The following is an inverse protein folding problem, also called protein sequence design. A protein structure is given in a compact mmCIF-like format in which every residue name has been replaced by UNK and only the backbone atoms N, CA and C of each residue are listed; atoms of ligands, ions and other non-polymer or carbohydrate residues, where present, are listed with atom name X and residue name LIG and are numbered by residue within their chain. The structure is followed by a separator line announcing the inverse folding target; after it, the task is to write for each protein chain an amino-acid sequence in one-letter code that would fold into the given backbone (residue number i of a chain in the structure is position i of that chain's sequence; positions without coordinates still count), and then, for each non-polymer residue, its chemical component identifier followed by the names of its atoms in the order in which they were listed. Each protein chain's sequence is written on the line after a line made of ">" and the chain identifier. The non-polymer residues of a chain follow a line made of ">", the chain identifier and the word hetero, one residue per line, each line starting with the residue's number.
data_IF_004218746180
#
_entry.id   IF_004218746180
#
_cell.length_a   1.000
_cell.length_b   1.000
_cell.length_c   1.000
_cell.angle_alpha   90.00
_cell.angle_beta   90.00
_cell.angle_gamma   90.00
#
_symmetry.space_group_name_H-M   'P 1'
#
loop_
_entity.id
_entity.type
_entity.pdbx_description
1 polymer ?
#
# COMPACT_ATOMS: atom_id res chain seq x y z
N UNK A 1 22.54 -23.29 -16.93
CA UNK A 1 22.43 -23.75 -15.55
C UNK A 1 20.80 -23.73 -15.28
N UNK A 2 20.16 -23.91 -14.93
CA UNK A 2 19.03 -24.20 -14.41
C UNK A 2 18.61 -23.37 -13.20
N UNK A 3 19.09 -22.46 -12.85
CA UNK A 3 18.40 -21.78 -11.53
C UNK A 3 17.63 -22.37 -11.03
N UNK A 4 17.71 -22.90 -9.68
CA UNK A 4 16.90 -23.52 -9.24
C UNK A 4 15.80 -22.24 -7.84
N UNK A 5 14.39 -21.98 -8.34
CA UNK A 5 13.87 -21.05 -8.18
C UNK A 5 13.41 -21.20 -6.73
N UNK A 6 13.74 -20.47 -6.20
CA UNK A 6 13.24 -20.61 -4.64
C UNK A 6 12.22 -19.79 -4.47
N UNK A 7 11.73 -19.50 -5.19
CA UNK A 7 10.35 -18.39 -4.64
C UNK A 7 9.14 -19.44 -6.07
N UNK A 8 7.94 -19.63 -5.99
CA UNK A 8 7.08 -20.00 -6.52
C UNK A 8 5.92 -19.14 -7.43
N UNK A 9 5.61 -18.71 -8.29
CA UNK A 9 4.86 -17.55 -8.86
C UNK A 9 3.96 -17.34 -8.06
N UNK A 10 3.17 -18.23 -7.55
CA UNK A 10 1.83 -17.76 -6.45
C UNK A 10 2.56 -16.83 -5.02
N UNK A 11 4.30 -17.53 -5.05
CA UNK A 11 4.91 -16.75 -3.87
C UNK A 11 5.02 -15.20 -4.02
N UNK A 12 5.77 -15.13 -5.35
CA UNK A 12 5.92 -13.70 -6.14
C UNK A 12 4.42 -12.84 -6.51
N UNK A 13 3.21 -13.32 -6.57
CA UNK A 13 2.12 -12.77 -6.82
C UNK A 13 1.83 -12.20 -5.66
N UNK A 14 2.04 -13.50 -4.72
CA UNK A 14 1.40 -12.88 -3.53
C UNK A 14 2.28 -11.61 -2.47
N UNK A 15 3.69 -11.54 -2.97
CA UNK A 15 4.93 -10.65 -2.33
C UNK A 15 3.85 -9.19 -3.40
N UNK A 16 4.39 -9.10 -4.41
CA UNK A 16 3.39 -7.64 -5.15
C UNK A 16 2.22 -7.55 -4.60
N UNK A 17 1.07 -8.08 -4.88
CA UNK A 17 0.01 -7.94 -3.91
C UNK A 17 0.02 -7.31 -2.98
N UNK A 18 1.01 -8.05 -1.72
CA UNK A 18 0.97 -7.20 -0.46
C UNK A 18 1.79 -6.24 -0.66
N UNK A 19 2.47 -5.84 -1.26
CA UNK A 19 3.40 -4.62 -1.54
C UNK A 19 2.39 -3.65 -2.08
N UNK A 20 1.16 -3.64 -2.67
CA UNK A 20 0.24 -2.52 -3.36
C UNK A 20 -1.05 -2.60 -2.23
N UNK A 21 -1.51 -3.63 -1.38
CA UNK A 21 -2.01 -3.84 -0.59
C UNK A 21 -1.55 -3.22 0.75
N UNK A 22 -1.16 -1.87 1.29
CA UNK A 22 -0.58 -1.29 1.96
C UNK A 22 -1.88 -1.03 3.66
N UNK A 23 -1.00 -0.16 4.17
CA UNK A 23 -2.29 0.90 5.10
C UNK A 23 -2.76 1.68 4.27
N UNK A 24 -2.53 1.90 2.88
CA UNK A 24 -3.53 2.89 2.08
C UNK A 24 -5.14 2.69 1.87
N UNK A 25 -5.25 1.42 1.94
CA UNK A 25 -6.48 1.15 2.13
C UNK A 25 -7.30 1.26 3.53
N UNK A 26 -6.63 0.93 4.61
CA UNK A 26 -7.12 1.02 5.90
C UNK A 26 -7.30 2.03 6.56
N UNK A 27 -6.47 3.25 6.47
CA UNK A 27 -6.68 4.63 6.85
C UNK A 27 -6.45 5.32 5.95
N UNK A 28 -5.68 5.43 4.68
CA UNK A 28 -6.35 6.53 3.70
C UNK A 28 -7.72 6.38 2.55
N UNK A 29 -7.84 5.34 2.43
CA UNK A 29 -9.10 5.11 1.54
C UNK A 29 -10.30 5.63 2.51
N UNK A 30 -10.21 5.68 3.85
CA UNK A 30 -11.44 6.29 4.37
C UNK A 30 -10.88 7.77 5.22
N UNK A 31 -10.07 8.13 5.07
CA UNK A 31 -9.75 9.66 5.46
C UNK A 31 -9.79 10.36 4.33
N UNK A 32 -9.54 10.22 2.63
CA UNK A 32 -9.80 10.62 1.41
C UNK A 32 -11.09 10.19 1.19
N UNK A 33 -11.94 9.13 2.00
CA UNK A 33 -13.62 9.31 1.37
C UNK A 33 -14.16 10.27 1.98
N UNK A 34 -13.67 10.64 3.57
CA UNK A 34 -14.35 11.72 4.30
C UNK A 34 -14.13 13.27 4.15
N UNK A 35 -12.88 13.81 3.21
CA UNK A 35 -12.30 14.69 2.68
C UNK A 35 -12.65 14.77 0.72
N UNK A 36 -13.27 13.98 0.43
CA UNK A 36 -13.76 14.04 -0.63
C UNK A 36 -15.23 14.63 -0.97
N UNK A 37 -15.51 15.56 -1.43
CA UNK A 37 -16.47 16.64 -2.21
C UNK A 37 -17.88 15.84 -2.34
N UNK A 38 -17.69 14.66 -3.27
CA UNK A 38 -18.92 14.06 -3.44
C UNK A 38 -18.07 12.47 -3.45
N UNK A 39 -18.71 11.74 -3.31
CA UNK A 39 -18.55 10.07 -4.10
C UNK A 39 -18.16 9.61 -5.23
N UNK A 40 -18.98 10.52 -6.20
CA UNK A 40 -18.19 10.66 -7.89
C UNK A 40 -16.72 10.75 -8.33
N UNK A 41 -16.73 11.78 -7.47
CA UNK A 41 -14.94 12.54 -7.44
C UNK A 41 -13.99 11.76 -6.75
N UNK A 42 -14.48 10.98 -5.80
CA UNK A 42 -13.78 9.81 -4.91
C UNK A 42 -13.18 8.99 -6.28
N UNK A 43 -14.46 7.75 -6.02
CA UNK A 43 -14.57 6.95 -7.30
C UNK A 43 -13.87 7.10 -8.92
N UNK A 44 -13.74 8.55 -9.29
CA UNK A 44 -12.81 9.05 -10.14
C UNK A 44 -11.62 8.88 -10.04
N UNK A 45 -11.32 9.39 -8.90
CA UNK A 45 -9.75 9.12 -8.92
C UNK A 45 -8.95 7.86 -8.57
N UNK A 46 -9.87 6.76 -8.23
CA UNK A 46 -9.34 5.79 -7.83
C UNK A 46 -9.27 5.09 -8.96
N UNK A 47 -10.50 5.39 -10.23
CA UNK A 47 -10.13 4.79 -11.45
C UNK A 47 -8.97 5.03 -12.47
N UNK A 48 -8.42 6.87 -12.09
CA UNK A 48 -7.72 7.25 -12.72
C UNK A 48 -6.49 6.69 -11.94
N UNK A 49 -5.65 6.69 -10.62
CA UNK A 49 -5.01 6.03 -9.99
C UNK A 49 -4.67 4.48 -10.18
N UNK A 50 -5.47 3.95 -10.66
CA UNK A 50 -5.57 2.36 -11.01
C UNK A 50 -5.37 2.27 -12.18
N UNK A 51 -5.85 3.21 -13.63
CA UNK A 51 -5.59 3.04 -14.76
C UNK A 51 -3.70 3.25 -14.72
N UNK A 52 -3.20 4.86 -13.93
CA UNK A 52 -1.91 5.43 -13.93
C UNK A 52 -0.79 4.06 -13.62
N UNK A 53 -1.48 3.28 -12.63
CA UNK A 53 -0.62 2.36 -11.73
C UNK A 53 -0.66 1.08 -12.87
N UNK A 54 -1.62 0.49 -13.52
CA UNK A 54 -1.72 0.27 -14.41
C UNK A 54 -0.47 -0.20 -15.54
N UNK A 55 -0.61 1.03 -15.93
CA UNK A 55 0.30 1.72 -17.05
C UNK A 55 1.64 1.82 -16.94
N UNK A 56 2.28 1.85 -15.57
CA UNK A 56 3.35 1.63 -14.75
C UNK A 56 3.23 0.26 -14.89
N UNK A 57 2.65 -0.63 -14.14
CA UNK A 57 3.15 -2.26 -14.09
C UNK A 57 3.81 -2.83 -15.18
N UNK A 58 3.01 -2.20 -16.88
CA UNK A 58 2.74 -2.82 -18.12
C UNK A 58 3.94 -2.52 -18.56
N UNK A 59 4.72 -1.26 -18.25
CA UNK A 59 5.84 -0.65 -18.35
C UNK A 59 6.99 -1.32 -17.78
N UNK A 60 6.86 -1.56 -16.24
CA UNK A 60 7.78 -2.49 -15.86
C UNK A 60 8.26 -4.08 -16.16
N UNK A 61 6.52 -4.72 -16.84
CA UNK A 61 6.75 -5.49 -16.92
C UNK A 61 7.56 -6.36 -18.65
N UNK A 62 7.30 -4.84 -19.21
CA UNK A 62 7.96 -5.39 -20.65
C UNK A 62 9.51 -4.94 -20.08
N UNK A 63 9.97 -4.03 -19.63
CA UNK A 63 11.40 -3.64 -19.15
C UNK A 63 11.75 -5.39 -18.75
N UNK A 64 11.15 -6.08 -17.67
CA UNK A 64 11.43 -7.06 -17.06
C UNK A 64 11.63 -8.64 -17.81
N UNK A 65 10.54 -8.72 -19.14
CA UNK A 65 10.84 -9.31 -20.27
C UNK A 65 11.98 -9.11 -21.33
N UNK A 66 12.13 -7.94 -21.71
CA UNK A 66 13.00 -7.93 -22.63
C UNK A 66 14.25 -7.91 -21.58
N UNK A 67 14.70 -7.71 -20.84
CA UNK A 67 16.23 -7.58 -19.87
C UNK A 67 15.84 -8.74 -18.82
N UNK A 68 15.75 -9.95 -18.71
CA UNK A 68 16.10 -11.09 -17.99
C UNK A 68 17.44 -11.07 -17.29
N UNK A 69 17.86 -9.85 -16.50
CA UNK A 69 19.01 -9.74 -15.46
C UNK A 69 18.99 -10.13 -14.19
N UNK A 70 19.60 -10.56 -13.81
CA UNK A 70 19.77 -10.95 -12.22
C UNK A 70 20.36 -9.55 -11.60
N UNK A 71 20.44 -8.97 -10.58
CA UNK A 71 20.42 -7.22 -10.06
C UNK A 71 18.68 -6.49 -9.95
N UNK A 72 17.71 -6.55 -10.39
CA UNK A 72 16.50 -5.73 -10.15
C UNK A 72 17.17 -3.97 -10.79
N UNK A 73 16.83 -2.95 -10.12
CA UNK A 73 16.69 -1.90 -10.35
C UNK A 73 17.82 -1.45 -11.16
N UNK A 74 19.29 -2.20 -10.43
CA UNK A 74 20.70 -1.61 -10.47
C UNK A 74 21.18 -1.80 -11.56
N UNK A 75 20.81 -2.97 -12.16
CA UNK A 75 21.23 -3.47 -13.61
C UNK A 75 20.68 -3.01 -14.81
N UNK A 76 18.88 -2.82 -14.55
CA UNK A 76 18.61 -1.98 -15.63
C UNK A 76 18.81 -0.41 -15.87
N UNK A 77 18.91 0.22 -14.62
CA UNK A 77 19.51 2.09 -14.83
C UNK A 77 21.08 1.83 -15.51
N UNK A 78 22.20 0.85 -14.92
CA UNK A 78 23.76 0.62 -15.45
C UNK A 78 23.39 0.84 -16.68
N UNK A 79 22.54 -0.49 -17.87
CA UNK A 79 22.75 -0.23 -18.78
C UNK A 79 21.80 0.76 -19.24
N UNK A 80 20.70 1.34 -19.04
CA UNK A 80 20.41 2.87 -19.87
C UNK A 80 20.68 3.64 -19.42
N UNK A 81 21.85 3.89 -19.01
CA UNK A 81 22.32 5.79 -18.03
C UNK A 81 23.30 5.39 -17.93
N UNK A 82 24.34 5.32 -16.72
CA UNK A 82 25.47 4.62 -16.63
C UNK A 82 25.27 3.95 -15.39
N UNK A 83 26.68 3.34 -14.57
CA UNK A 83 26.62 2.53 -13.43
C UNK A 83 26.74 3.35 -12.18
N UNK A 84 27.02 4.45 -12.49
CA UNK A 84 27.20 5.93 -11.12
C UNK A 84 25.32 6.23 -11.03
N UNK A 85 25.13 6.30 -11.87
CA UNK A 85 23.50 6.73 -11.55
C UNK A 85 22.74 5.99 -11.18
N UNK A 86 23.04 4.74 -12.14
CA UNK A 86 22.66 3.46 -10.91
C UNK A 86 22.31 2.98 -9.31
N UNK A 87 23.82 3.84 -9.06
CA UNK A 87 23.97 3.58 -7.91
C UNK A 87 23.49 4.64 -7.19
N UNK A 88 23.96 6.13 -7.56
CA UNK A 88 22.73 6.85 -6.94
C UNK A 88 21.33 6.61 -6.95
N UNK A 89 20.35 5.99 -7.51
CA UNK A 89 19.10 5.81 -7.73
C UNK A 89 18.96 4.75 -6.87
N UNK A 90 19.75 3.35 -6.59
CA UNK A 90 19.65 2.51 -5.69
C UNK A 90 20.03 3.01 -3.77
N UNK A 91 20.87 4.07 -3.78
CA UNK A 91 21.00 4.21 -2.28
C UNK A 91 20.04 5.10 -2.30
N UNK A 92 19.19 6.00 -2.94
CA UNK A 92 17.96 6.83 -2.90
C UNK A 92 16.70 5.87 -2.42
N UNK A 93 16.65 4.73 -3.26
CA UNK A 93 15.44 3.57 -3.13
C UNK A 93 15.93 3.08 -1.89
N UNK A 94 16.91 2.86 -1.37
CA UNK A 94 17.13 1.74 0.42
C UNK A 94 16.83 3.44 0.96
N UNK A 95 16.99 4.40 0.84
CA UNK A 95 16.89 5.15 2.24
C UNK A 95 15.09 5.86 2.32
N UNK A 96 14.53 5.53 0.94
CA UNK A 96 12.89 5.96 0.64
C UNK A 96 12.38 4.48 1.13
N UNK A 97 12.81 3.30 1.16
CA UNK A 97 12.37 1.58 1.87
C UNK A 97 12.64 1.73 2.97
N UNK A 98 13.93 2.04 3.80
CA UNK A 98 13.66 2.28 5.04
C UNK A 98 12.83 3.31 5.81
N UNK A 99 12.93 4.12 5.52
CA UNK A 99 11.74 5.42 5.89
C UNK A 99 9.92 4.90 5.27
N UNK A 100 10.10 4.07 4.64
CA UNK A 100 8.50 3.98 4.11
C UNK A 100 8.29 2.34 5.57
N UNK A 101 9.34 1.79 5.77
CA UNK A 101 9.33 0.71 6.09
C UNK A 101 9.30 1.01 8.10
N UNK A 102 9.86 1.65 8.44
CA UNK A 102 9.56 3.13 9.74
C UNK A 102 8.17 3.20 9.91
N UNK A 103 7.97 4.22 8.64
CA UNK A 103 6.05 4.70 8.64
C UNK A 103 5.28 4.10 8.77
N UNK A 104 5.35 2.72 8.60
CA UNK A 104 4.64 0.86 8.44
C UNK A 104 4.60 0.57 9.77
N UNK A 105 5.70 0.58 10.08
CA UNK A 105 5.52 0.21 11.56
C UNK A 105 5.13 0.94 13.34
N UNK A 106 5.09 2.69 12.75
CA UNK A 106 4.86 3.38 13.46
C UNK A 106 3.19 3.09 13.56
N UNK A 107 2.93 3.30 12.18
CA UNK A 107 1.47 3.64 11.90
C UNK A 107 0.84 2.19 12.64
N UNK A 108 1.19 1.10 12.38
CA UNK A 108 1.30 -0.44 12.38
C UNK A 108 0.93 -0.59 14.12
N UNK A 109 2.13 0.19 15.23
CA UNK A 109 2.06 -0.33 16.69
C UNK A 109 0.38 0.60 16.85
N UNK A 110 0.57 1.72 16.39
CA UNK A 110 -0.35 2.78 16.96
C UNK A 110 -1.87 1.90 16.92
N UNK A 111 -2.23 1.11 15.50
CA UNK A 111 -2.92 0.11 15.92
C UNK A 111 -3.62 -0.75 16.64
N UNK A 112 -2.24 -1.54 16.80
CA UNK A 112 -2.15 -2.57 17.75
C UNK A 112 -2.03 -2.01 19.30
N UNK A 113 -1.87 -1.29 19.86
CA UNK A 113 -1.76 -0.70 20.97
C UNK A 113 -3.28 -0.34 21.36
N UNK A 114 -4.11 0.52 19.93
CA UNK A 114 -5.74 0.69 20.65
C UNK A 114 -6.10 -0.47 20.72
N UNK A 115 -5.70 -1.97 20.71
CA UNK A 115 -6.45 -3.17 21.08
C UNK A 115 -6.28 -3.12 22.82
N UNK A 116 -5.58 -2.58 23.05
CA UNK A 116 -5.18 -3.00 24.65
C UNK A 116 -5.57 -1.43 25.48
N UNK A 117 -6.34 -1.71 26.97
CA UNK A 117 -6.33 -0.75 27.88
C UNK A 117 -5.62 0.18 28.49
N UNK A 118 -5.03 1.30 28.10
CA UNK A 118 -4.21 1.72 28.08
C UNK A 118 -4.08 3.16 28.11
N UNK A 119 -3.20 4.23 28.37
CA UNK A 119 -2.95 5.51 28.14
C UNK A 119 -1.56 5.04 27.61
N UNK A 120 -1.54 4.88 25.94
CA UNK A 120 -0.01 4.56 25.48
C UNK A 120 0.52 6.04 25.14
N UNK A 121 1.84 6.82 24.88
CA UNK A 121 2.69 7.55 24.40
C UNK A 121 3.19 7.50 23.09
N UNK A 122 3.63 8.29 22.65
CA UNK A 122 4.21 8.18 21.29
C UNK A 122 5.90 7.63 21.65
N UNK A 123 6.61 7.54 22.69
CA UNK A 123 7.70 6.71 23.46
C UNK A 123 7.19 5.21 22.75
N UNK A 124 5.64 4.61 23.49
CA UNK A 124 5.15 3.14 23.90
C UNK A 124 5.17 2.63 22.08
N UNK A 125 4.53 3.21 21.04
CA UNK A 125 4.81 3.19 19.71
C UNK A 125 5.80 2.69 19.32
N UNK A 126 6.65 4.25 19.80
CA UNK A 126 8.21 3.68 18.69
C UNK A 126 9.04 2.35 19.32
N UNK A 127 8.85 1.92 20.44
CA UNK A 127 9.51 0.91 21.13
C UNK A 127 8.68 -0.26 20.81
N UNK A 128 7.60 -0.34 20.26
CA UNK A 128 6.69 -1.77 19.47
C UNK A 128 7.09 -1.64 17.99
N UNK A 129 6.98 -0.13 17.75
CA UNK A 129 7.68 -0.92 16.27
C UNK A 129 8.73 -1.33 15.98
N UNK A 130 10.13 -0.74 16.77
CA UNK A 130 11.09 -1.25 16.90
C UNK A 130 10.98 -2.99 17.03
N UNK A 131 10.46 -3.16 18.06
CA UNK A 131 10.05 -4.77 18.37
C UNK A 131 9.62 -5.38 16.94
N UNK A 132 8.78 -4.91 16.44
CA UNK A 132 8.45 -5.10 15.27
C UNK A 132 9.54 -5.20 14.18
N UNK A 133 9.91 -4.58 14.04
CA UNK A 133 11.04 -4.16 12.59
C UNK A 133 11.95 -5.34 13.00
N UNK A 134 12.59 -5.39 14.15
CA UNK A 134 13.24 -6.33 14.84
C UNK A 134 13.31 -8.01 14.76
N UNK A 135 12.16 -8.07 14.94
CA UNK A 135 11.13 -9.53 14.59
C UNK A 135 11.01 -9.62 13.57
N UNK A 136 10.53 -9.23 12.37
CA UNK A 136 10.53 -9.34 10.76
C UNK A 136 11.84 -9.34 10.13
N UNK A 137 12.82 -8.29 10.80
CA UNK A 137 14.78 -8.77 10.52
C UNK A 137 14.76 -9.93 10.71
N UNK A 138 14.98 -10.49 11.77
CA UNK A 138 15.38 -12.27 12.13
C UNK A 138 14.65 -12.83 11.13
N UNK A 139 13.34 -13.35 10.93
CA UNK A 139 12.37 -13.34 9.96
C UNK A 139 13.45 -13.88 8.78
N UNK A 140 13.53 -12.60 8.21
CA UNK A 140 14.47 -12.32 7.03
C UNK A 140 15.75 -13.30 7.28
N UNK A 141 15.94 -13.07 7.85
CA UNK A 141 17.91 -14.30 7.69
C UNK A 141 17.28 -15.12 8.01
N UNK A 142 16.11 -15.95 8.34
CA UNK A 142 15.73 -17.23 8.42
C UNK A 142 15.58 -17.77 6.79
N UNK A 143 15.84 -16.77 5.88
CA UNK A 143 15.97 -16.98 4.74
C UNK A 143 14.61 -16.85 3.76
N UNK A 144 14.62 -16.58 2.35
CA UNK A 144 13.59 -16.07 1.64
C UNK A 144 12.38 -17.23 1.47
N UNK A 145 12.54 -18.51 1.75
CA UNK A 145 11.17 -19.44 2.13
C UNK A 145 10.38 -19.16 3.12
N UNK A 146 10.84 -18.64 4.14
CA UNK A 146 10.46 -18.54 5.60
C UNK A 146 9.71 -17.13 5.37
N UNK A 147 10.47 -16.20 4.54
CA UNK A 147 9.95 -14.71 4.49
C UNK A 147 9.14 -14.84 3.81
N UNK A 148 8.68 -15.69 2.61
CA UNK A 148 7.58 -15.76 1.68
C UNK A 148 6.49 -16.12 2.28
N UNK A 149 6.51 -17.54 2.90
CA UNK A 149 5.43 -17.68 3.44
C UNK A 149 4.84 -17.03 4.59
N UNK A 150 5.52 -16.29 5.63
CA UNK A 150 5.05 -15.68 6.35
C UNK A 150 4.34 -14.12 5.57
N UNK A 151 4.78 -13.94 4.54
CA UNK A 151 4.03 -12.94 3.81
C UNK A 151 2.99 -13.24 3.38
N UNK A 152 2.65 -14.72 2.68
CA UNK A 152 1.37 -15.28 1.89
C UNK A 152 0.72 -15.31 2.83
N UNK A 153 1.11 -15.79 4.03
CA UNK A 153 -0.09 -16.28 5.68
C UNK A 153 -0.67 -14.29 5.88
N UNK A 154 0.18 -13.67 6.21
CA UNK A 154 0.28 -12.36 6.54
C UNK A 154 -0.91 -11.65 5.18
N UNK A 155 -0.76 -11.75 4.41
CA UNK A 155 -1.64 -11.50 2.73
C UNK A 155 -2.95 -12.17 2.81
N UNK A 156 -2.88 -13.54 3.37
CA UNK A 156 -4.16 -14.30 3.49
C UNK A 156 -5.31 -13.40 4.09
N UNK A 157 -4.62 -12.90 5.12
CA UNK A 157 -5.61 -12.59 6.45
C UNK A 157 -5.66 -10.98 6.03
N UNK A 158 -4.94 -10.23 5.36
CA UNK A 158 -5.56 -9.09 4.94
C UNK A 158 -6.38 -9.43 4.02
N UNK A 159 -6.02 -9.97 2.95
CA UNK A 159 -7.59 -10.59 1.66
C UNK A 159 -8.70 -10.70 2.51
N UNK A 160 -8.77 -11.62 3.38
CA UNK A 160 -9.95 -12.30 4.20
C UNK A 160 -10.24 -10.71 5.48
N UNK A 161 -9.80 -10.17 5.77
CA UNK A 161 -10.44 -9.06 6.18
C UNK A 161 -11.05 -7.72 5.53
N UNK A 162 -10.52 -7.78 4.05
CA UNK A 162 -11.10 -6.84 2.90
C UNK A 162 -12.19 -7.50 2.80
N UNK A 163 -12.55 -9.21 2.46
CA UNK A 163 -13.79 -9.47 2.26
C UNK A 163 -14.61 -9.62 3.26
N UNK A 164 -14.29 -9.62 4.44
CA UNK A 164 -15.56 -9.52 5.82
C UNK A 164 -16.00 -7.90 5.84
N UNK A 165 -15.07 -6.87 5.47
CA UNK A 165 -15.20 -5.28 5.49
C UNK A 165 -16.45 -5.61 3.98
N UNK A 166 -16.19 -5.80 2.92
CA UNK A 166 -17.50 -6.15 1.99
C UNK A 166 -18.51 -6.49 2.23
N UNK A 167 -18.79 -7.73 2.88
CA UNK A 167 -19.48 -8.26 3.20
C UNK A 167 -20.67 -7.40 4.20
N UNK A 168 -20.40 -6.64 5.09
CA UNK A 168 -20.78 -5.57 5.76
C UNK A 168 -21.95 -5.01 5.03
N UNK A 169 -21.49 -4.27 3.89
CA UNK A 169 -22.32 -3.91 2.86
C UNK A 169 -23.34 -4.74 2.52
N UNK A 170 -23.88 -6.06 2.57
CA UNK A 170 -24.86 -6.94 2.10
C UNK A 170 -26.12 -7.00 3.63
N UNK A 171 -25.15 -6.41 4.82
CA UNK A 171 -26.29 -6.43 6.16
C UNK A 171 -26.02 -5.17 6.25
N UNK A 172 -26.46 -4.17 5.97
CA UNK A 172 -26.62 -2.78 6.27
C UNK A 172 -27.85 -2.74 7.57
N UNK A 173 -28.70 -3.14 7.89
CA UNK A 173 -29.42 -3.21 8.82
C UNK A 173 -28.76 -3.52 10.21
N UNK A 174 -27.69 -4.28 10.52
CA UNK A 174 -27.22 -4.53 11.45
C UNK A 174 -25.86 -3.66 12.18
N UNK A 175 -25.09 -3.11 10.62
CA UNK A 175 -23.93 -2.63 11.10
C UNK A 175 -24.19 -1.09 10.33
N UNK A 176 -25.00 -0.24 9.63
CA UNK A 176 -25.28 1.13 9.86
C UNK A 176 -26.05 1.21 11.21
N UNK A 177 -25.29 1.96 12.15
CA UNK A 177 -25.94 3.01 13.15
C UNK A 177 -26.79 3.84 12.49
N UNK A 178 -27.96 4.14 12.71
CA UNK A 178 -28.89 5.38 12.53
C UNK A 178 -28.22 6.81 11.88
N UNK A 179 -26.64 6.78 11.51
CA UNK A 179 -26.75 7.78 11.55
C UNK A 179 -28.15 8.49 10.38
N UNK A 180 -27.63 9.80 10.98
CA UNK A 180 -28.76 10.88 10.15
C UNK A 180 -28.22 10.96 8.71
N UNK A 181 -28.70 10.56 7.53
CA UNK A 181 -28.48 10.56 6.48
C UNK A 181 -27.57 11.51 6.15
N UNK A 182 -26.21 11.43 5.70
CA UNK A 182 -24.97 12.19 5.26
C UNK A 182 -26.44 13.37 4.69
N UNK A 183 -26.80 14.67 5.10
CA UNK A 183 -27.59 15.53 4.47
C UNK A 183 -26.56 15.75 2.86
N UNK A 184 -26.95 14.96 1.92
CA UNK A 184 -26.20 15.52 0.21
C UNK A 184 -26.37 16.85 0.25
N UNK A 185 -24.88 17.52 0.09
CA UNK A 185 -25.07 19.15 0.47
C UNK A 185 -26.16 19.40 -0.56
N UNK A 186 -27.16 20.20 -0.34
CA UNK A 186 -28.86 20.18 -0.81
C UNK A 186 -28.07 21.80 -1.35
N UNK A 187 -26.88 22.33 -2.21
CA UNK A 187 -26.21 23.31 -2.51
C UNK A 187 -26.12 23.25 -3.94
N UNK A 188 -26.49 23.13 -4.75
CA UNK A 188 -26.52 23.51 -6.12
C UNK A 188 -25.44 23.98 -6.72
N UNK A 189 -23.98 22.80 -7.03
CA UNK A 189 -23.13 23.27 -8.23
C UNK A 189 -23.67 21.85 -9.12
N UNK A 190 -23.82 21.98 -10.60
CA UNK A 190 -23.53 21.12 -10.77
C UNK A 190 -21.85 20.53 -11.21
N UNK A 191 -21.89 19.52 -11.75
CA UNK A 191 -20.51 18.79 -11.36
C UNK A 191 -19.70 19.20 -12.54
N UNK A 192 -19.41 20.60 -12.80
CA UNK A 192 -18.66 21.43 -14.10
C UNK A 192 -17.31 20.95 -13.49
N UNK A 193 -16.69 20.60 -15.01
CA UNK A 193 -15.34 20.04 -15.10
C UNK A 193 -14.62 21.27 -14.12
N UNK A 194 -14.22 22.28 -13.99
CA UNK A 194 -13.48 23.08 -13.07
C UNK A 194 -14.07 22.87 -11.92
N UNK A 195 -14.97 22.41 -11.41
CA UNK A 195 -14.95 22.24 -9.93
C UNK A 195 -14.71 20.88 -9.35
N UNK A 196 -14.45 19.43 -10.44
CA UNK A 196 -13.41 18.48 -10.77
C UNK A 196 -12.25 18.77 -10.68
N UNK A 197 -11.71 19.08 -11.36
CA UNK A 197 -10.12 19.94 -11.38
C UNK A 197 -10.06 20.42 -10.11
N UNK A 198 -10.49 21.43 -9.45
CA UNK A 198 -10.25 21.93 -7.88
C UNK A 198 -10.23 20.92 -6.73
N UNK A 199 -10.80 19.73 -7.10
CA UNK A 199 -10.99 18.89 -6.15
C UNK A 199 -9.40 18.04 -5.97
N UNK A 200 -8.55 18.08 -6.79
CA UNK A 200 -7.64 17.41 -7.05
C UNK A 200 -6.66 18.04 -6.88
N UNK A 201 -6.69 19.38 -5.76
CA UNK A 201 -5.65 20.33 -4.94
C UNK A 201 -4.68 21.37 -6.47
N UNK A 202 -5.17 21.11 -7.53
CA UNK A 202 -4.51 21.99 -8.52
C UNK A 202 -4.64 23.30 -8.40
N UNK A 203 -5.82 24.14 -7.74
CA UNK A 203 -5.33 25.64 -7.46
C UNK A 203 -5.86 25.96 -5.83
N UNK A 204 -4.38 26.98 -5.89
CA UNK A 204 -4.86 27.99 -4.63
C UNK A 204 -5.72 29.08 -5.44
#
# INVERSE_FOLDING_TARGET
>A
MTEKRKLSLFDFTMIVVGLVIGMGIFRTAATSAKDAINPSVYFSAWIIGGLVALCGALTFAEIGSRYPVTGGYYRVFAKAYHPSVAFAINCLVLVSNAASLSGVALIGSGYLLKLFPGNWTDIDKAIVSCAAIILFYFINLKGLKVSSTVQNVLMAIKIAMILVLISALFFPAEYAPTLPSPALPQTGTPATFTGWVKSLGISL
#
